data_IF_492348991891
#
_entry.id   IF_492348991891
#
_cell.length_a   1.000
_cell.length_b   1.000
_cell.length_c   1.000
_cell.angle_alpha   90.00
_cell.angle_beta   90.00
_cell.angle_gamma   90.00
#
_symmetry.space_group_name_H-M   'P 1'
#
loop_
_entity.id
_entity.type
_entity.pdbx_description
1 polymer ?
#
# COMPACT_ATOMS: atom_id res chain seq x y z
N UNK A 1 -50.77 -11.42 22.41
CA UNK A 1 -49.77 -12.81 22.27
C UNK A 1 -48.44 -11.87 22.80
N UNK A 2 -47.57 -11.66 23.42
CA UNK A 2 -46.53 -11.79 23.61
C UNK A 2 -45.35 -12.71 23.00
N UNK A 3 -44.97 -12.11 22.28
CA UNK A 3 -43.53 -12.58 21.75
C UNK A 3 -42.20 -12.10 22.65
N UNK A 4 -42.00 -13.66 23.20
CA UNK A 4 -40.37 -13.29 24.32
C UNK A 4 -38.89 -13.17 23.00
N UNK A 5 -38.09 -12.53 23.55
CA UNK A 5 -36.97 -12.16 22.44
C UNK A 5 -35.79 -12.85 23.70
N UNK A 6 -35.54 -14.00 22.54
CA UNK A 6 -34.82 -15.10 23.05
C UNK A 6 -33.19 -14.05 22.60
N UNK A 7 -32.09 -13.91 23.44
CA UNK A 7 -31.08 -13.46 23.40
C UNK A 7 -29.88 -14.68 23.54
N UNK A 8 -29.52 -14.72 22.65
CA UNK A 8 -28.19 -15.89 22.33
C UNK A 8 -27.37 -15.53 22.99
N UNK A 9 -26.75 -15.57 24.26
CA UNK A 9 -25.35 -15.18 24.56
C UNK A 9 -24.27 -16.09 23.65
N UNK A 10 -23.83 -15.13 22.98
CA UNK A 10 -22.41 -16.35 22.28
C UNK A 10 -20.75 -16.26 23.25
N UNK A 11 -20.53 -17.27 24.10
CA UNK A 11 -19.72 -17.47 25.10
C UNK A 11 -17.99 -17.53 23.48
N UNK A 12 -17.60 -16.73 23.69
CA UNK A 12 -16.26 -16.72 23.10
C UNK A 12 -15.23 -17.08 24.16
N UNK A 13 -14.89 -18.56 23.72
CA UNK A 13 -13.63 -19.06 24.67
C UNK A 13 -12.15 -18.60 24.06
N UNK A 14 -11.31 -18.04 24.67
CA UNK A 14 -9.88 -17.50 24.32
C UNK A 14 -9.19 -19.00 24.45
N UNK A 15 -8.77 -19.77 24.01
CA UNK A 15 -7.93 -20.58 24.15
C UNK A 15 -6.12 -19.88 24.21
N UNK A 16 -5.92 -19.72 25.48
CA UNK A 16 -4.24 -19.54 25.41
C UNK A 16 -3.74 -20.34 25.41
N UNK A 17 -3.16 -20.41 24.09
CA UNK A 17 -1.57 -21.48 23.95
C UNK A 17 -0.12 -21.37 24.91
N UNK A 18 -0.18 -21.83 25.73
CA UNK A 18 1.13 -21.37 26.61
C UNK A 18 2.23 -22.56 25.56
N UNK A 19 2.97 -22.07 25.19
CA UNK A 19 4.27 -22.53 24.39
C UNK A 19 5.64 -22.68 25.49
N UNK A 20 5.79 -23.63 26.04
CA UNK A 20 7.27 -23.68 26.94
C UNK A 20 8.90 -23.28 26.07
N UNK A 21 9.35 -22.27 26.79
CA UNK A 21 10.58 -22.21 26.42
C UNK A 21 11.36 -22.77 26.54
N UNK A 22 12.16 -23.62 25.73
CA UNK A 22 13.40 -24.15 25.41
C UNK A 22 14.39 -23.60 25.94
N UNK A 23 14.78 -23.54 27.21
CA UNK A 23 16.72 -22.96 27.44
C UNK A 23 17.47 -23.58 27.15
N UNK A 24 18.47 -23.36 26.12
CA UNK A 24 19.17 -24.29 25.56
C UNK A 24 20.63 -23.70 26.50
N UNK A 25 21.63 -23.77 27.55
CA UNK A 25 22.52 -23.28 27.96
C UNK A 25 23.74 -24.43 26.73
N UNK A 26 24.64 -23.48 26.46
CA UNK A 26 25.67 -23.99 26.18
C UNK A 26 27.08 -23.16 27.17
N UNK A 27 27.94 -24.57 27.47
CA UNK A 27 28.82 -24.20 28.24
C UNK A 27 29.79 -23.44 27.64
N UNK A 28 30.66 -22.62 27.63
CA UNK A 28 32.25 -22.46 27.80
C UNK A 28 33.17 -23.40 27.85
N UNK A 29 34.45 -23.43 26.99
CA UNK A 29 35.03 -24.37 27.33
C UNK A 29 36.12 -22.99 26.37
N UNK A 30 37.27 -22.93 27.17
CA UNK A 30 38.76 -21.86 26.80
C UNK A 30 39.46 -23.18 26.39
N UNK A 31 40.22 -22.42 25.23
CA UNK A 31 41.79 -22.51 25.13
C UNK A 31 42.15 -21.57 24.54
N UNK A 32 43.48 -21.85 25.57
CA UNK A 32 44.84 -20.49 25.72
C UNK A 32 45.69 -20.76 25.01
N UNK A 33 46.62 -19.40 24.41
CA UNK A 33 48.29 -19.11 23.86
C UNK A 33 47.92 -18.79 22.58
N UNK A 34 49.26 -17.63 22.37
CA UNK A 34 49.91 -17.03 23.34
C UNK A 34 50.80 -16.35 22.18
N UNK A 35 51.20 -14.98 22.60
CA UNK A 35 51.92 -14.02 22.04
C UNK A 35 53.51 -13.82 21.42
N UNK A 36 52.90 -12.81 20.90
CA UNK A 36 54.33 -12.29 20.21
C UNK A 36 54.19 -10.80 19.69
N UNK A 37 54.44 -9.79 20.39
CA UNK A 37 55.81 -8.98 21.35
C UNK A 37 56.54 -8.02 19.79
N UNK A 38 56.34 -6.58 19.50
CA UNK A 38 57.20 -6.34 18.66
C UNK A 38 56.89 -4.36 18.56
N UNK A 39 57.54 -3.40 19.78
CA UNK A 39 57.76 -2.85 19.80
C UNK A 39 58.08 -1.61 18.58
N UNK A 40 57.21 -0.34 18.57
CA UNK A 40 58.31 1.10 18.93
C UNK A 40 58.71 1.76 17.08
N UNK A 41 58.39 3.21 17.20
CA UNK A 41 59.02 3.85 17.44
C UNK A 41 58.10 5.21 16.76
N UNK A 42 58.14 6.29 18.07
CA UNK A 42 58.06 7.87 17.94
C UNK A 42 58.88 8.30 16.57
N UNK A 43 58.29 9.50 16.45
CA UNK A 43 59.50 10.41 15.96
C UNK A 43 58.46 11.72 15.96
N UNK A 44 58.31 12.62 16.97
CA UNK A 44 57.84 13.87 16.94
C UNK A 44 59.00 15.03 16.12
N UNK A 45 58.32 15.97 15.43
CA UNK A 45 58.76 17.00 15.22
C UNK A 45 57.84 18.42 14.91
N UNK A 46 58.16 19.49 15.99
CA UNK A 46 57.68 20.55 15.54
C UNK A 46 58.32 21.83 14.96
N UNK A 47 58.02 22.66 13.96
CA UNK A 47 58.72 23.97 14.01
C UNK A 47 57.63 24.92 12.94
N UNK A 48 57.09 25.97 13.59
CA UNK A 48 57.40 27.09 14.04
C UNK A 48 57.57 27.91 12.48
N UNK A 49 56.96 28.90 12.29
CA UNK A 49 57.00 30.27 11.94
C UNK A 49 56.92 30.85 10.79
N UNK A 50 55.86 31.88 11.39
CA UNK A 50 55.34 33.76 10.68
C UNK A 50 55.94 33.80 9.47
N UNK A 51 54.90 34.87 8.54
CA UNK A 51 55.26 36.19 8.23
C UNK A 51 53.77 36.22 7.33
N UNK A 52 53.39 38.07 7.64
CA UNK A 52 52.50 38.70 6.91
C UNK A 52 52.77 39.24 5.52
N UNK A 53 51.96 38.98 4.75
CA UNK A 53 51.71 40.69 3.64
C UNK A 53 50.40 40.25 3.36
N UNK A 54 50.10 41.53 3.93
CA UNK A 54 48.94 42.72 3.35
C UNK A 54 48.56 43.09 2.00
N UNK A 55 47.92 42.49 0.83
CA UNK A 55 47.43 43.39 0.05
C UNK A 55 46.28 43.88 -0.39
N UNK A 56 45.54 44.62 -0.39
CA UNK A 56 44.10 44.98 -0.12
C UNK A 56 43.90 45.31 -1.61
N UNK A 57 42.66 44.74 -2.23
CA UNK A 57 41.94 45.64 -2.96
C UNK A 57 40.68 44.79 -3.84
N UNK A 58 39.63 45.30 -4.03
CA UNK A 58 38.56 45.46 -4.37
C UNK A 58 36.93 44.50 -4.47
N UNK A 59 36.11 45.12 -3.76
CA UNK A 59 34.57 44.42 -3.17
C UNK A 59 34.39 44.91 -5.04
N UNK A 60 33.79 43.52 -5.41
CA UNK A 60 32.89 43.47 -6.61
C UNK A 60 31.63 42.92 -6.02
N UNK A 61 30.49 43.91 -5.70
CA UNK A 61 29.38 43.46 -5.25
C UNK A 61 28.66 42.49 -6.28
N UNK A 62 28.80 41.63 -6.59
CA UNK A 62 27.29 40.91 -7.26
C UNK A 62 26.20 40.62 -6.45
N UNK A 63 25.66 41.07 -6.82
CA UNK A 63 24.27 40.98 -5.97
C UNK A 63 23.29 40.11 -7.00
N UNK A 64 23.38 38.86 -6.54
CA UNK A 64 22.59 37.81 -7.21
C UNK A 64 21.46 37.34 -6.05
N UNK A 65 20.66 38.24 -6.57
CA UNK A 65 19.25 37.69 -5.82
C UNK A 65 18.49 36.61 -6.34
N UNK A 66 19.37 35.29 -6.13
CA UNK A 66 18.68 34.36 -6.19
C UNK A 66 17.37 34.38 -5.30
N UNK A 67 16.59 34.64 -5.75
CA UNK A 67 14.78 34.69 -5.09
C UNK A 67 14.65 33.01 -4.89
N UNK A 68 15.31 32.36 -3.90
CA UNK A 68 15.24 30.61 -3.68
C UNK A 68 13.82 30.84 -3.12
N UNK A 69 12.53 31.06 -3.78
CA UNK A 69 10.95 30.76 -3.41
C UNK A 69 10.85 29.21 -3.03
N UNK A 70 11.77 28.92 -1.69
CA UNK A 70 11.34 27.46 -0.92
C UNK A 70 9.81 27.17 -1.36
N UNK A 71 9.78 26.39 -2.18
CA UNK A 71 8.46 25.74 -2.12
C UNK A 71 8.14 24.83 -0.93
N UNK A 72 7.23 25.49 0.43
CA UNK A 72 7.35 24.32 1.10
C UNK A 72 6.31 23.35 0.80
N UNK A 73 6.95 21.95 0.40
CA UNK A 73 5.58 21.22 0.25
C UNK A 73 4.70 20.46 1.23
N UNK A 74 3.46 21.25 0.92
CA UNK A 74 2.60 20.58 2.40
C UNK A 74 2.28 19.67 2.28
N UNK A 75 2.38 18.65 3.20
CA UNK A 75 2.18 17.53 3.25
C UNK A 75 0.63 17.54 3.56
N UNK A 76 -0.07 16.42 2.38
CA UNK A 76 -1.63 16.54 3.28
C UNK A 76 -1.83 15.66 4.26
N UNK A 77 -3.22 15.78 4.37
CA UNK A 77 -3.82 15.31 5.53
C UNK A 77 -4.26 13.87 5.31
N UNK A 78 -4.03 13.56 6.33
CA UNK A 78 -4.46 11.58 5.84
C UNK A 78 -5.89 11.55 5.72
N UNK A 79 -6.72 12.54 5.82
CA UNK A 79 -8.12 12.09 5.36
C UNK A 79 -8.42 13.41 3.64
N UNK A 80 -7.24 13.46 3.11
CA UNK A 80 -7.28 14.36 1.85
C UNK A 80 -7.14 13.70 0.90
N UNK A 81 -7.53 13.29 -0.61
CA UNK A 81 -7.79 12.62 -1.70
C UNK A 81 -6.72 13.08 -2.43
N UNK A 82 -5.58 11.69 -2.60
CA UNK A 82 -4.47 12.21 -3.70
C UNK A 82 -4.32 11.38 -4.40
N UNK A 83 -3.56 12.24 -5.26
CA UNK A 83 -3.32 10.90 -7.10
C UNK A 83 -2.35 9.83 -6.70
N UNK A 84 -2.37 8.56 -6.37
CA UNK A 84 -1.56 7.56 -5.87
C UNK A 84 -0.05 7.48 -6.57
N UNK A 85 -0.19 7.70 -7.91
CA UNK A 85 1.18 7.91 -8.69
C UNK A 85 2.35 8.70 -8.16
N UNK A 86 1.46 10.09 -7.62
CA UNK A 86 2.60 11.23 -6.75
C UNK A 86 3.10 10.68 -5.74
N UNK A 87 2.94 9.53 -5.03
CA UNK A 87 3.53 9.11 -4.05
C UNK A 87 3.96 7.40 -4.44
N UNK A 88 3.26 6.90 -4.76
CA UNK A 88 4.02 5.53 -5.18
C UNK A 88 4.28 5.63 -7.17
N UNK A 89 5.14 6.21 -7.21
CA UNK A 89 5.10 6.33 -8.89
C UNK A 89 5.65 5.02 -9.66
N UNK A 90 6.13 4.18 -8.94
CA UNK A 90 6.42 3.06 -9.77
C UNK A 90 5.24 1.26 -9.63
N UNK A 91 3.95 1.96 -8.80
CA UNK A 91 2.63 1.33 -9.16
C UNK A 91 1.65 1.21 -10.42
N UNK A 92 2.12 0.15 -10.60
CA UNK A 92 0.96 -0.19 -11.82
C UNK A 92 -0.51 0.50 -12.00
N UNK A 93 -1.26 1.72 -12.76
CA UNK A 93 -2.90 1.79 -12.78
C UNK A 93 -3.11 1.66 -13.90
N UNK A 94 -4.33 0.19 -14.00
CA UNK A 94 -5.21 0.15 -15.31
C UNK A 94 -6.57 0.38 -14.63
N UNK A 95 -7.19 1.45 -14.52
CA UNK A 95 -8.44 1.62 -14.11
C UNK A 95 -9.27 1.03 -15.19
N UNK A 96 -10.26 -0.56 -14.84
CA UNK A 96 -10.87 -1.45 -15.46
C UNK A 96 -12.03 -0.63 -16.14
N UNK A 97 -12.89 0.63 -15.08
CA UNK A 97 -14.32 1.02 -15.38
C UNK A 97 -13.22 2.44 -16.06
N UNK A 98 -12.40 3.37 -16.20
CA UNK A 98 -12.09 3.93 -17.06
C UNK A 98 -12.44 3.09 -19.02
N UNK A 99 -12.37 2.05 -18.99
CA UNK A 99 -12.40 1.53 -19.99
C UNK A 99 -14.00 0.07 -20.46
N UNK A 100 -13.81 0.10 -21.63
CA UNK A 100 -14.89 -1.06 -21.71
C UNK A 100 -14.60 -2.54 -21.04
N UNK A 101 -13.15 -2.56 -20.92
CA UNK A 101 -12.68 -3.86 -20.21
C UNK A 101 -13.04 -3.93 -18.60
N UNK A 102 -14.78 -4.00 -18.42
CA UNK A 102 -15.57 -4.71 -17.13
C UNK A 102 -16.60 -5.19 -17.10
N UNK A 103 -17.16 -5.17 -16.41
CA UNK A 103 -18.76 -6.17 -16.39
C UNK A 103 -19.83 -6.07 -17.38
N UNK A 104 -19.67 -4.47 -17.34
CA UNK A 104 -20.62 -3.38 -17.90
C UNK A 104 -20.43 -2.89 -19.22
N UNK A 105 -19.10 -3.48 -20.42
CA UNK A 105 -18.92 -3.41 -21.18
C UNK A 105 -19.27 -1.73 -21.44
N UNK A 106 -18.53 -0.88 -20.45
CA UNK A 106 -18.96 0.68 -20.96
C UNK A 106 -18.03 1.10 -20.11
N UNK A 107 -17.47 1.96 -20.67
CA UNK A 107 -16.65 3.40 -19.95
C UNK A 107 -17.76 4.14 -18.96
N UNK A 108 -16.99 3.45 -17.35
CA UNK A 108 -17.80 4.51 -16.56
C UNK A 108 -17.11 5.72 -15.76
N UNK A 109 -15.94 5.67 -15.53
CA UNK A 109 -15.12 6.70 -15.31
C UNK A 109 -14.72 7.73 -16.68
N UNK A 110 -14.84 9.03 -16.69
CA UNK A 110 -14.37 10.36 -17.23
C UNK A 110 -12.48 10.55 -17.01
N UNK A 111 -12.20 9.91 -16.04
CA UNK A 111 -10.64 9.40 -15.34
C UNK A 111 -10.04 8.20 -15.61
N UNK A 112 -8.74 8.34 -15.95
CA UNK A 112 -7.43 7.13 -15.66
C UNK A 112 -6.49 7.34 -14.98
N UNK A 113 -6.77 8.20 -13.86
CA UNK A 113 -5.94 8.24 -12.74
C UNK A 113 -6.42 7.44 -11.39
N UNK A 114 -5.84 7.03 -10.67
CA UNK A 114 -6.30 6.70 -9.38
C UNK A 114 -5.75 7.54 -8.10
N UNK A 115 -7.36 7.52 -7.08
CA UNK A 115 -7.39 8.32 -6.15
C UNK A 115 -7.26 7.64 -5.14
N UNK A 116 -7.22 7.89 -3.76
CA UNK A 116 -7.70 7.37 -2.47
C UNK A 116 -7.08 8.40 -1.56
N UNK A 117 -7.42 8.30 -0.25
CA UNK A 117 -6.87 9.41 0.94
C UNK A 117 -5.46 8.95 0.90
N UNK A 118 -4.89 9.83 1.55
CA UNK A 118 -3.19 9.94 1.27
C UNK A 118 -2.77 9.41 2.99
N UNK A 119 -3.35 8.64 4.08
CA UNK A 119 -3.28 7.60 4.86
C UNK A 119 -3.71 6.25 4.38
N UNK A 120 -4.50 6.34 3.46
CA UNK A 120 -4.73 4.89 2.72
C UNK A 120 -3.68 4.66 1.83
N UNK A 121 -3.35 5.94 1.08
CA UNK A 121 -1.83 5.54 -0.06
C UNK A 121 -0.60 5.34 1.13
N UNK A 122 -0.04 6.02 1.86
CA UNK A 122 0.91 5.87 3.01
C UNK A 122 0.98 4.29 3.31
N UNK A 123 0.16 3.82 3.51
CA UNK A 123 0.31 2.02 3.91
C UNK A 123 0.36 1.42 2.52
N UNK A 124 -0.17 1.48 1.78
CA UNK A 124 0.04 1.25 0.02
C UNK A 124 1.45 1.33 -0.83
N UNK A 125 1.80 2.43 -0.05
CA UNK A 125 3.36 2.44 -0.59
C UNK A 125 4.35 1.39 0.15
N UNK A 126 3.76 1.02 1.47
CA UNK A 126 4.66 0.61 2.26
C UNK A 126 4.63 -0.84 1.62
N UNK A 127 3.89 -1.37 1.36
CA UNK A 127 3.52 -2.94 0.82
C UNK A 127 3.96 -3.20 -0.66
N UNK A 128 3.63 -1.88 -1.58
CA UNK A 128 4.49 -1.72 -2.59
C UNK A 128 5.83 -2.07 -2.86
N UNK A 129 6.71 -1.17 -1.50
CA UNK A 129 8.37 -1.12 -1.18
C UNK A 129 8.35 -2.30 -0.79
N UNK A 130 7.53 -3.36 0.12
CA UNK A 130 7.64 -4.74 0.40
C UNK A 130 7.96 -5.70 -1.30
N UNK A 131 6.90 -5.44 -1.56
CA UNK A 131 6.64 -6.66 -2.57
C UNK A 131 7.79 -5.92 -4.03
N UNK A 132 8.22 -4.62 -3.80
CA UNK A 132 9.01 -4.45 -4.95
C UNK A 132 10.41 -5.07 -4.98
N UNK A 133 10.53 -5.33 -3.47
CA UNK A 133 11.68 -5.80 -2.67
C UNK A 133 12.08 -7.62 -3.04
N UNK A 134 10.64 -8.12 -3.28
CA UNK A 134 10.31 -9.86 -3.56
C UNK A 134 10.29 -10.11 -5.47
N UNK A 135 10.73 -8.54 -6.19
CA UNK A 135 10.26 -8.91 -7.06
C UNK A 135 8.60 -8.43 -8.21
N UNK A 136 7.94 -8.10 -7.11
CA UNK A 136 6.73 -7.73 -7.92
C UNK A 136 6.23 -6.21 -7.26
N UNK A 137 5.33 -6.12 -8.12
CA UNK A 137 4.88 -4.60 -8.03
C UNK A 137 2.91 -5.26 -8.18
N UNK A 138 2.21 -4.07 -7.08
CA UNK A 138 0.87 -3.76 -7.15
C UNK A 138 0.22 -3.20 -8.45
N UNK A 139 -0.75 -3.78 -9.20
CA UNK A 139 -1.40 -3.08 -10.25
C UNK A 139 -2.73 -2.80 -9.93
N UNK A 140 -3.19 -1.76 -9.99
CA UNK A 140 -4.80 -1.33 -9.39
C UNK A 140 -5.41 -1.33 -10.49
N UNK A 141 -7.21 -1.92 -10.51
CA UNK A 141 -8.17 -2.06 -10.84
C UNK A 141 -9.24 -1.15 -10.54
N UNK A 142 -9.20 -0.80 -9.67
CA UNK A 142 -10.25 0.28 -9.49
C UNK A 142 -9.77 0.72 -8.03
N UNK A 143 -10.14 2.34 -7.21
CA UNK A 143 -9.35 2.91 -6.08
C UNK A 143 -10.53 3.72 -6.09
N UNK A 144 -10.47 5.09 -5.83
CA UNK A 144 -11.81 5.77 -5.29
C UNK A 144 -12.90 5.47 -6.29
N UNK A 145 -14.15 5.41 -6.37
CA UNK A 145 -15.03 5.46 -6.95
C UNK A 145 -16.40 6.35 -6.63
N UNK A 146 -16.59 7.18 -7.48
CA UNK A 146 -17.49 8.32 -7.42
C UNK A 146 -18.54 7.99 -7.17
N UNK A 147 -19.83 8.38 -6.28
CA UNK A 147 -20.82 7.99 -5.60
C UNK A 147 -22.04 7.70 -7.35
N UNK A 148 -21.32 8.64 -8.18
CA UNK A 148 -22.28 8.06 -9.49
C UNK A 148 -22.27 7.56 -10.08
N UNK A 149 -20.81 6.74 -10.20
CA UNK A 149 -20.25 5.79 -10.76
C UNK A 149 -20.71 4.08 -9.84
N UNK A 150 -20.85 4.71 -8.68
CA UNK A 150 -21.67 3.15 -8.17
C UNK A 150 -23.03 3.39 -8.22
N UNK A 151 -23.93 4.30 -8.46
CA UNK A 151 -25.14 4.42 -8.64
C UNK A 151 -25.32 3.32 -10.81
N UNK A 152 -24.77 3.60 -11.55
CA UNK A 152 -24.33 3.30 -12.77
C UNK A 152 -23.89 1.76 -12.81
N UNK A 153 -23.14 1.19 -11.85
CA UNK A 153 -22.83 -0.09 -11.55
C UNK A 153 -23.85 -0.96 -10.95
N UNK A 154 -24.40 -0.45 -10.11
CA UNK A 154 -25.79 -1.25 -9.53
C UNK A 154 -26.73 -1.21 -10.41
N UNK A 155 -26.99 -0.22 -11.13
CA UNK A 155 -28.07 -0.27 -12.24
C UNK A 155 -27.98 -1.50 -13.22
N UNK A 156 -26.89 -1.88 -13.93
CA UNK A 156 -26.29 -2.69 -14.50
C UNK A 156 -26.25 -4.34 -13.74
N UNK A 157 -26.01 -4.09 -12.19
CA UNK A 157 -25.53 -5.92 -11.89
C UNK A 157 -26.45 -5.35 -10.07
N UNK A 158 -27.66 -5.02 -9.93
CA UNK A 158 -27.65 -5.08 -8.69
C UNK A 158 -28.46 -6.23 -7.56
N UNK A 159 -26.63 -6.74 -7.32
CA UNK A 159 -26.47 -8.05 -6.35
C UNK A 159 -25.52 -7.38 -4.96
N UNK A 160 -25.83 -6.68 -4.22
CA UNK A 160 -24.81 -6.24 -3.14
C UNK A 160 -23.86 -7.48 -2.36
N UNK A 161 -23.86 -8.65 -3.29
CA UNK A 161 -22.31 -9.09 -2.55
C UNK A 161 -21.68 -8.74 -3.43
N UNK A 162 -21.32 -8.34 -4.36
CA UNK A 162 -20.74 -7.51 -5.54
C UNK A 162 -20.77 -6.24 -5.84
N UNK A 163 -22.03 -5.30 -6.11
CA UNK A 163 -21.74 -3.52 -6.32
C UNK A 163 -22.61 -3.42 -5.04
N UNK A 164 -21.81 -2.75 -4.22
CA UNK A 164 -22.54 -2.02 -2.61
C UNK A 164 -23.73 -1.34 -3.23
N UNK A 165 -25.12 -1.47 -2.74
CA UNK A 165 -26.35 -1.16 -2.79
C UNK A 165 -26.36 0.73 -2.18
N UNK A 166 -26.15 1.71 -3.48
CA UNK A 166 -26.43 3.12 -3.26
C UNK A 166 -27.26 3.58 -2.29
N UNK A 167 -28.45 2.71 -2.26
CA UNK A 167 -29.37 2.78 -1.03
C UNK A 167 -29.16 3.18 0.48
N UNK A 168 -27.96 2.39 0.52
CA UNK A 168 -26.93 2.79 1.73
C UNK A 168 -26.34 3.40 2.21
N UNK A 169 -26.13 4.72 1.18
CA UNK A 169 -25.24 5.89 1.43
C UNK A 169 -24.05 5.54 0.47
N UNK A 170 -22.77 5.98 0.68
CA UNK A 170 -21.35 6.04 0.12
C UNK A 170 -20.72 4.59 1.24
N UNK A 171 -20.19 3.82 0.37
CA UNK A 171 -19.62 2.25 1.05
C UNK A 171 -18.33 2.51 0.34
N UNK A 172 -17.54 1.56 1.00
CA UNK A 172 -16.26 1.24 0.25
C UNK A 172 -15.09 1.72 -0.65
N UNK A 173 -15.01 1.75 -1.98
CA UNK A 173 -14.71 2.53 -2.87
C UNK A 173 -14.95 4.12 -2.61
N UNK A 174 -16.16 4.19 -2.19
CA UNK A 174 -16.61 5.36 -1.94
C UNK A 174 -15.91 6.49 -1.68
N UNK A 175 -15.61 5.25 -0.21
CA UNK A 175 -14.86 6.58 0.77
C UNK A 175 -13.52 7.25 0.83
N UNK A 176 -12.85 6.31 -0.45
CA UNK A 176 -11.31 6.48 -0.89
C UNK A 176 -10.45 5.53 -0.19
N UNK A 177 -10.95 4.62 0.64
CA UNK A 177 -9.94 3.69 1.55
C UNK A 177 -10.33 2.01 0.94
N UNK A 178 -10.48 1.80 -0.51
CA UNK A 178 -10.63 0.37 -0.63
C UNK A 178 -10.28 0.77 -2.01
N UNK A 179 -9.49 -0.64 -2.62
CA UNK A 179 -9.23 -0.83 -3.57
C UNK A 179 -8.83 -2.26 -4.39
N UNK A 180 -9.37 -2.48 -5.51
CA UNK A 180 -9.47 -3.36 -6.40
C UNK A 180 -7.91 -3.61 -6.62
N UNK A 181 -7.07 -4.25 -6.60
CA UNK A 181 -5.89 -4.67 -6.80
C UNK A 181 -4.96 -6.17 -7.82
N UNK A 182 -4.27 -6.11 -7.70
CA UNK A 182 -3.28 -7.57 -8.49
C UNK A 182 -1.97 -7.64 -8.62
N UNK A 183 -1.59 -8.71 -8.72
CA UNK A 183 -0.28 -8.93 -8.35
C UNK A 183 0.70 -8.82 -9.35
N UNK A 184 1.55 -8.20 -10.32
CA UNK A 184 2.38 -8.62 -11.45
C UNK A 184 4.08 -7.93 -11.29
N UNK A 185 4.90 -8.80 -12.01
CA UNK A 185 5.97 -8.76 -11.86
C UNK A 185 6.66 -7.36 -11.57
N UNK A 186 7.78 -6.95 -10.86
CA UNK A 186 8.19 -5.76 -10.92
C UNK A 186 8.10 -4.78 -12.41
N UNK A 187 8.53 -5.52 -13.60
CA UNK A 187 8.59 -5.11 -14.78
C UNK A 187 6.85 -4.89 -15.62
N UNK A 188 6.05 -4.97 -14.93
CA UNK A 188 5.11 -5.07 -15.13
C UNK A 188 4.44 -6.01 -15.81
N UNK A 189 4.96 -7.11 -16.12
CA UNK A 189 4.30 -8.76 -16.61
C UNK A 189 3.42 -9.26 -15.90
N UNK A 190 2.48 -9.68 -16.58
CA UNK A 190 1.30 -9.91 -15.45
C UNK A 190 1.52 -11.71 -15.08
N UNK A 191 1.13 -11.77 -14.21
CA UNK A 191 1.49 -13.52 -13.53
C UNK A 191 -0.18 -13.96 -13.32
N UNK A 192 -0.12 -15.21 -13.73
CA UNK A 192 -1.29 -16.49 -13.02
C UNK A 192 -1.87 -15.78 -11.85
N UNK A 193 -3.06 -15.35 -11.95
CA UNK A 193 -4.27 -15.02 -10.75
C UNK A 193 -5.19 -16.29 -10.40
N UNK A 194 -5.73 -15.86 -10.12
CA UNK A 194 -7.31 -16.87 -9.38
C UNK A 194 -7.96 -16.70 -10.52
N UNK A 195 -8.48 -15.46 -10.75
CA UNK A 195 -9.69 -14.99 -12.09
C UNK A 195 -9.40 -13.84 -12.61
N UNK A 196 -9.96 -13.22 -13.86
CA UNK A 196 -9.51 -11.93 -13.90
C UNK A 196 -10.52 -10.99 -13.00
N UNK A 197 -10.81 -9.66 -13.44
CA UNK A 197 -11.43 -8.45 -12.37
C UNK A 197 -13.33 -8.93 -12.49
N UNK A 198 -13.93 -8.84 -11.75
CA UNK A 198 -15.26 -8.91 -11.77
C UNK A 198 -15.85 -9.89 -12.49
N UNK A 199 -14.82 -11.33 -12.28
CA UNK A 199 -15.24 -12.76 -12.32
C UNK A 199 -16.07 -13.01 -10.75
N UNK A 200 -17.63 -12.95 -11.26
CA UNK A 200 -18.51 -13.44 -9.63
C UNK A 200 -18.46 -14.68 -9.37
N UNK A 201 -17.47 -15.09 -10.70
CA UNK A 201 -18.00 -16.32 -10.06
C UNK A 201 -17.47 -17.14 -8.52
N UNK A 202 -17.92 -18.38 -7.68
CA UNK A 202 -17.00 -18.47 -6.42
C UNK A 202 -15.28 -18.94 -6.27
N UNK A 203 -14.55 -18.97 -7.67
CA UNK A 203 -13.54 -19.17 -7.95
C UNK A 203 -12.87 -17.59 -7.56
N UNK A 204 -13.80 -16.81 -7.29
CA UNK A 204 -13.03 -15.12 -6.58
C UNK A 204 -13.10 -15.46 -5.34
N UNK A 205 -13.84 -16.04 -4.97
CA UNK A 205 -13.64 -16.10 -3.25
C UNK A 205 -12.50 -16.96 -2.86
N UNK A 206 -12.23 -16.19 -1.51
CA UNK A 206 -11.02 -16.57 -0.81
C UNK A 206 -10.51 -17.60 -0.11
N UNK A 207 -11.40 -18.71 -0.69
CA UNK A 207 -11.49 -20.10 -0.26
C UNK A 207 -10.83 -20.27 -1.42
N UNK A 208 -9.51 -20.82 -1.41
CA UNK A 208 -8.88 -21.19 -2.32
C UNK A 208 -8.62 -22.81 -2.17
N UNK A 209 -9.03 -23.80 -1.07
CA UNK A 209 -9.23 -25.00 -1.20
C UNK A 209 -8.86 -25.92 -2.27
N UNK A 210 -9.89 -25.78 -2.90
CA UNK A 210 -10.64 -26.35 -4.60
C UNK A 210 -9.82 -25.68 -6.02
N UNK A 211 -8.66 -25.31 -5.50
CA UNK A 211 -7.80 -24.79 -6.81
C UNK A 211 -7.10 -25.46 -7.36
N UNK A 212 -6.91 -25.88 -8.54
CA UNK A 212 -6.31 -26.85 -8.96
C UNK A 212 -4.78 -25.86 -9.20
N UNK A 213 -5.25 -24.57 -9.70
CA UNK A 213 -3.72 -23.75 -10.45
C UNK A 213 -2.77 -23.39 -9.00
N UNK A 214 -2.01 -24.26 -8.93
CA UNK A 214 -1.27 -23.76 -7.44
C UNK A 214 -0.30 -22.48 -7.52
N UNK A 215 0.11 -22.07 -8.80
CA UNK A 215 1.07 -20.97 -9.20
C UNK A 215 0.14 -19.69 -8.78
N UNK A 216 -1.00 -19.97 -9.38
CA UNK A 216 -2.04 -18.48 -9.11
C UNK A 216 -3.08 -18.75 -7.56
N UNK A 217 -2.43 -19.42 -6.57
CA UNK A 217 -2.94 -19.53 -5.43
C UNK A 217 -1.54 -19.25 -4.66
N UNK A 218 -0.71 -19.37 -5.15
CA UNK A 218 0.93 -19.05 -4.17
C UNK A 218 0.54 -17.25 -4.85
N UNK A 219 0.44 -17.20 -5.98
CA UNK A 219 0.63 -15.44 -6.07
C UNK A 219 -0.73 -14.75 -5.32
N UNK A 220 -1.80 -15.32 -5.15
CA UNK A 220 -2.47 -14.75 -4.26
C UNK A 220 -2.14 -14.44 -3.40
N UNK A 221 -1.76 -15.72 -2.31
CA UNK A 221 -1.38 -15.53 -0.76
C UNK A 221 -0.03 -14.60 -0.75
N UNK A 222 0.35 -14.35 -1.74
CA UNK A 222 2.09 -13.09 -1.53
C UNK A 222 0.90 -11.88 -1.44
N UNK A 223 0.27 -11.93 -2.27
CA UNK A 223 -0.75 -10.65 -2.08
C UNK A 223 -1.56 -9.93 -1.59
N UNK A 224 -2.23 -11.52 -0.50
CA UNK A 224 -2.92 -11.41 0.07
C UNK A 224 -2.02 -11.01 2.14
N UNK A 225 -0.83 -11.86 1.85
CA UNK A 225 0.00 -11.40 3.01
C UNK A 225 0.51 -10.09 2.94
N UNK A 226 1.30 -9.74 2.15
CA UNK A 226 1.25 -8.31 2.28
C UNK A 226 0.64 -6.87 2.33
N UNK A 227 -0.85 -7.15 1.97
CA UNK A 227 -1.90 -6.35 2.21
C UNK A 227 -1.67 -6.29 3.33
N UNK A 228 -2.42 -7.43 3.68
CA UNK A 228 -2.88 -7.68 5.59
C UNK A 228 -1.87 -7.40 6.56
N UNK A 229 -0.76 -7.83 6.50
CA UNK A 229 0.69 -6.64 7.16
C UNK A 229 0.38 -5.52 6.67
N UNK A 230 0.33 -5.16 5.40
CA UNK A 230 0.08 -3.25 5.30
C UNK A 230 -0.99 -2.82 5.90
N UNK A 231 -1.35 -3.38 6.44
CA UNK A 231 -3.11 -3.05 7.61
C UNK A 231 -4.62 -2.86 6.91
N UNK A 232 -4.12 -3.57 5.49
CA UNK A 232 -5.61 -3.91 4.86
C UNK A 232 -6.62 -5.41 5.29
N UNK A 233 -7.65 -4.87 5.04
CA UNK A 233 -8.60 -6.51 5.29
C UNK A 233 -9.56 -6.79 3.64
N UNK A 234 -9.13 -7.70 3.08
CA UNK A 234 -9.50 -8.19 1.85
C UNK A 234 -11.34 -8.58 2.24
N UNK A 235 -11.95 -8.86 1.10
CA UNK A 235 -13.45 -8.75 1.54
C UNK A 235 -13.51 -10.48 0.84
N UNK A 236 -14.73 -11.07 1.47
CA UNK A 236 -14.92 -12.57 1.44
C UNK A 236 -14.94 -12.87 0.07
N UNK A 237 -16.01 -12.68 -0.62
CA UNK A 237 -15.93 -13.24 -2.08
C UNK A 237 -15.24 -12.49 -3.24
N UNK A 238 -13.84 -11.40 -2.78
CA UNK A 238 -13.64 -11.01 -4.07
C UNK A 238 -11.84 -10.78 -3.42
N UNK A 239 -11.19 -11.72 -4.03
CA UNK A 239 -9.24 -11.87 -3.42
C UNK A 239 -8.64 -10.37 -3.84
N UNK A 240 -9.20 -9.69 -5.25
CA UNK A 240 -8.63 -8.53 -5.13
C UNK A 240 -9.33 -7.06 -4.72
N UNK A 241 -10.13 -7.16 -3.72
CA UNK A 241 -10.58 -6.08 -3.00
C UNK A 241 -9.84 -6.41 -1.87
N UNK A 242 -9.65 -4.78 -1.35
CA UNK A 242 -8.86 -4.57 -0.05
C UNK A 242 -8.73 -3.34 0.58
N UNK A 243 -9.51 -3.03 1.92
CA UNK A 243 -9.76 -1.77 2.20
C UNK A 243 -8.93 -1.72 3.27
N UNK A 244 -8.92 -0.36 3.42
CA UNK A 244 -7.82 0.10 4.49
C UNK A 244 -8.89 0.07 5.77
N UNK A 245 -8.45 -0.33 7.16
CA UNK A 245 -9.07 -0.51 8.45
C UNK A 245 -9.60 0.85 9.31
N UNK A 246 -8.44 1.99 8.98
CA UNK A 246 -8.78 3.43 8.81
C UNK A 246 -10.62 3.50 8.48
N UNK A 247 -11.25 4.39 9.25
CA UNK A 247 -12.68 5.00 8.82
C UNK A 247 -12.33 6.30 8.74
N UNK A 248 -13.04 6.50 7.92
CA UNK A 248 -13.47 7.90 6.71
C UNK A 248 -14.74 8.24 6.30
N UNK A 249 -14.86 9.88 6.56
CA UNK A 249 -15.71 10.26 6.50
C UNK A 249 -16.73 10.38 5.30
N UNK A 250 -17.51 9.95 4.85
CA UNK A 250 -18.35 9.86 3.16
C UNK A 250 -18.34 11.26 2.85
N UNK A 251 -17.30 11.76 2.13
CA UNK A 251 -17.56 12.51 1.37
C UNK A 251 -17.39 12.73 -0.27
N UNK A 252 -18.06 13.10 -1.11
CA UNK A 252 -17.94 13.19 -2.18
C UNK A 252 -16.60 13.52 -2.99
N UNK A 253 -15.47 13.32 -3.57
CA UNK A 253 -14.24 13.97 -4.12
C UNK A 253 -15.04 14.02 -5.50
N UNK A 254 -14.63 15.21 -6.63
CA UNK A 254 -14.93 15.45 -7.65
C UNK A 254 -13.79 15.65 -8.50
N UNK A 255 -13.12 14.00 -9.10
CA UNK A 255 -11.81 14.10 -10.17
C UNK A 255 -12.36 14.64 -11.28
N UNK A 256 -11.19 15.97 -11.66
CA UNK A 256 -11.54 16.54 -12.75
C UNK A 256 -11.26 15.62 -13.68
N UNK A 257 -12.52 15.92 -15.10
CA UNK A 257 -11.95 14.72 -16.09
C UNK A 257 -11.26 15.38 -16.75
N UNK A 258 -9.91 14.82 -17.48
CA UNK A 258 -8.70 14.84 -18.32
C UNK A 258 -9.93 15.70 -19.84
N UNK A 259 -9.09 16.92 -19.97
CA UNK A 259 -9.08 17.63 -21.12
C UNK A 259 -8.81 17.30 -22.38
#
# INVERSE_FOLDING_TARGET
MKMRKVYATLLVIVVMCFMPACNSNVDNSEVNSSVGDGRNDMINTNVDDSRDENVSSKEENIMDNENQTSVTMVVPEDDEYVKIKDYIPDIYVELRYATENNFTKNVIYEFDDAYLRYGTVKKLAEVQKELMAKGYSLKIWDAYRPFSAQKRLWEVYPDARYVANPKYGMQSHNLGNTVDITLVKSDGEQIPMLTDFDDFSKKADRNYNDIENTEAVENVLILQGAMIEGGFVGYEEEWWDYSDTREYDAVEYEILAKD
#
